data_IF_297030730900
#
_entry.id   IF_297030730900
#
_cell.length_a   1.000
_cell.length_b   1.000
_cell.length_c   1.000
_cell.angle_alpha   90.00
_cell.angle_beta   90.00
_cell.angle_gamma   90.00
#
_symmetry.space_group_name_H-M   'P 1'
#
loop_
_entity.id
_entity.type
_entity.pdbx_description
1 polymer ?
#
# COMPACT_ATOMS: atom_id res chain seq x y z
N UNK A 1 -4.59 -44.53 10.41
CA UNK A 1 -4.52 -43.25 10.11
C UNK A 1 -3.89 -43.02 8.31
N UNK A 2 -4.91 -43.10 7.54
CA UNK A 2 -4.37 -42.80 6.18
C UNK A 2 -3.67 -42.06 6.02
N UNK A 3 -2.78 -42.32 4.75
CA UNK A 3 -1.43 -41.43 4.32
C UNK A 3 -2.48 -40.28 3.50
N UNK A 4 -2.05 -38.80 3.87
CA UNK A 4 -2.92 -38.31 2.46
C UNK A 4 -2.75 -38.68 0.94
N UNK A 5 -3.15 -38.48 0.27
CA UNK A 5 -3.55 -39.23 -0.91
C UNK A 5 -2.49 -38.23 -1.90
N UNK A 6 -1.56 -38.77 -2.57
CA UNK A 6 -0.81 -37.83 -3.76
C UNK A 6 -1.25 -36.34 -4.04
N UNK A 7 -2.59 -36.86 -4.81
CA UNK A 7 -3.47 -35.64 -5.64
C UNK A 7 -3.94 -34.64 -4.48
N UNK A 8 -4.22 -34.49 -3.39
CA UNK A 8 -4.53 -33.76 -2.38
C UNK A 8 -3.13 -32.69 -1.84
N UNK A 9 -1.72 -33.00 -2.16
CA UNK A 9 -0.38 -32.57 -1.63
C UNK A 9 -0.18 -31.93 -2.81
N UNK A 10 -0.75 -32.36 -4.51
CA UNK A 10 -0.36 -32.04 -5.26
C UNK A 10 -1.21 -30.80 -5.73
N UNK A 11 -2.35 -30.67 -4.92
CA UNK A 11 -3.72 -29.78 -5.29
C UNK A 11 -3.05 -28.53 -4.04
N UNK A 12 -2.61 -29.37 -3.27
CA UNK A 12 -2.21 -28.21 -2.15
C UNK A 12 -0.81 -27.24 -2.82
N UNK A 13 0.12 -27.77 -3.20
CA UNK A 13 1.13 -27.35 -3.78
C UNK A 13 0.98 -26.18 -4.98
N UNK A 14 0.15 -26.73 -5.72
CA UNK A 14 -0.69 -25.90 -6.41
C UNK A 14 -1.35 -24.38 -6.11
N UNK A 15 -1.82 -24.64 -4.82
CA UNK A 15 -2.36 -23.71 -3.99
C UNK A 15 -1.52 -22.60 -3.65
N UNK A 16 -0.83 -23.25 -3.09
CA UNK A 16 0.59 -22.40 -2.68
C UNK A 16 1.59 -21.81 -3.73
N UNK A 17 1.80 -21.64 -4.05
CA UNK A 17 2.46 -22.09 -5.61
C UNK A 17 1.86 -20.46 -5.91
N UNK A 18 0.25 -20.53 -6.10
CA UNK A 18 -0.44 -19.72 -6.84
C UNK A 18 -0.60 -18.32 -5.72
N UNK A 19 -0.55 -18.63 -4.96
CA UNK A 19 -0.78 -17.52 -3.63
C UNK A 19 0.27 -16.65 -3.52
N UNK A 20 1.44 -17.80 -3.67
CA UNK A 20 3.07 -17.05 -3.52
C UNK A 20 3.19 -15.76 -4.72
N UNK A 21 2.44 -16.33 -5.98
CA UNK A 21 2.95 -15.72 -7.23
C UNK A 21 1.56 -13.99 -6.95
N UNK A 22 0.50 -14.48 -6.41
CA UNK A 22 -0.34 -13.10 -5.73
C UNK A 22 0.49 -12.15 -4.71
N UNK A 23 1.39 -13.10 -4.24
CA UNK A 23 1.53 -12.09 -3.13
C UNK A 23 2.73 -11.44 -3.80
N UNK A 24 3.67 -12.01 -4.42
CA UNK A 24 4.36 -11.42 -5.06
C UNK A 24 4.07 -10.09 -5.75
N UNK A 25 3.34 -10.49 -6.74
CA UNK A 25 2.26 -9.58 -7.44
C UNK A 25 2.11 -7.97 -6.82
N UNK A 26 1.65 -8.52 -5.51
CA UNK A 26 1.09 -7.25 -4.88
C UNK A 26 2.42 -6.37 -4.05
N UNK A 27 3.17 -7.33 -3.52
CA UNK A 27 4.31 -6.70 -3.08
C UNK A 27 5.28 -5.80 -3.92
N UNK A 28 5.30 -6.31 -5.76
CA UNK A 28 5.84 -5.52 -6.81
C UNK A 28 5.16 -4.05 -6.59
N UNK A 29 3.71 -4.39 -7.10
CA UNK A 29 2.58 -2.99 -7.00
C UNK A 29 2.55 -2.23 -5.98
N UNK A 30 3.06 -2.68 -4.95
CA UNK A 30 3.59 -1.49 -3.74
C UNK A 30 4.76 -1.03 -3.73
N UNK A 31 5.40 -1.53 -4.18
CA UNK A 31 7.10 -1.20 -4.34
C UNK A 31 6.64 0.27 -5.68
N UNK A 32 5.74 -0.12 -6.50
CA UNK A 32 5.63 0.78 -7.44
C UNK A 32 5.13 1.99 -7.15
N UNK A 33 3.54 1.97 -6.28
CA UNK A 33 3.18 2.75 -5.33
C UNK A 33 3.94 3.38 -4.79
N UNK A 34 5.15 2.80 -4.12
CA UNK A 34 5.78 3.67 -2.99
C UNK A 34 6.82 4.53 -3.79
N UNK A 35 7.20 4.29 -5.31
CA UNK A 35 8.35 4.84 -5.81
C UNK A 35 7.30 6.28 -6.78
N UNK A 36 5.96 6.17 -7.07
CA UNK A 36 5.67 7.41 -7.52
C UNK A 36 5.45 8.19 -6.26
N UNK A 37 4.57 7.79 -5.28
CA UNK A 37 4.22 8.49 -4.32
C UNK A 37 5.54 9.71 -3.81
N UNK A 38 6.88 8.66 -3.37
CA UNK A 38 7.76 9.46 -3.27
C UNK A 38 8.36 10.62 -4.38
N UNK A 39 7.76 10.35 -6.15
CA UNK A 39 8.71 11.40 -7.04
C UNK A 39 7.17 12.19 -6.49
N UNK A 40 5.64 12.32 -6.42
CA UNK A 40 5.31 12.95 -6.61
C UNK A 40 5.53 14.22 -4.89
N UNK A 41 5.88 13.52 -4.09
CA UNK A 41 6.53 14.07 -2.68
C UNK A 41 7.64 15.14 -3.26
N UNK A 42 8.67 14.97 -4.17
CA UNK A 42 9.29 15.51 -4.48
C UNK A 42 9.06 16.32 -5.56
N UNK A 43 8.12 16.00 -6.57
CA UNK A 43 7.36 17.45 -7.11
C UNK A 43 6.91 18.25 -6.57
N UNK A 44 5.80 17.92 -5.63
CA UNK A 44 5.39 18.78 -4.62
C UNK A 44 6.24 20.28 -3.97
N UNK A 45 7.13 18.88 -3.27
CA UNK A 45 8.69 20.09 -2.75
C UNK A 45 9.15 20.86 -3.37
N UNK A 46 9.16 21.19 -4.70
CA UNK A 46 9.59 22.33 -5.49
C UNK A 46 8.58 23.11 -5.64
N UNK A 47 7.35 23.03 -6.00
CA UNK A 47 6.01 23.45 -6.11
C UNK A 47 5.67 23.97 -4.51
N UNK A 48 5.76 23.63 -3.45
CA UNK A 48 4.72 24.34 -2.63
C UNK A 48 5.44 24.55 -1.47
N UNK A 49 4.87 25.74 -0.72
CA UNK A 49 5.23 26.28 0.42
C UNK A 49 5.60 25.02 1.41
N UNK A 50 6.59 25.34 2.70
CA UNK A 50 7.31 24.30 3.32
C UNK A 50 6.18 23.34 4.40
N UNK A 51 5.29 24.03 4.57
CA UNK A 51 4.11 23.56 5.42
C UNK A 51 3.35 22.96 4.57
N UNK A 52 2.77 22.65 3.65
CA UNK A 52 2.20 21.73 2.48
C UNK A 52 2.66 21.07 2.28
N UNK A 53 4.17 21.10 2.06
CA UNK A 53 5.47 19.61 2.01
C UNK A 53 5.62 18.56 3.23
N UNK A 54 5.28 19.61 4.37
CA UNK A 54 5.47 18.64 5.47
C UNK A 54 3.80 18.03 5.62
N UNK A 55 3.19 18.47 5.20
CA UNK A 55 1.58 17.86 5.65
C UNK A 55 1.80 16.83 4.13
N UNK A 56 2.16 16.55 3.52
CA UNK A 56 2.00 15.47 2.21
C UNK A 56 3.34 14.44 2.51
N UNK A 57 4.74 14.72 2.60
CA UNK A 57 5.06 13.95 3.63
C UNK A 57 4.28 13.18 4.78
N UNK A 58 4.00 13.58 5.80
CA UNK A 58 3.14 12.88 6.87
C UNK A 58 1.71 12.47 5.96
N UNK A 59 1.27 12.44 5.25
CA UNK A 59 0.04 11.81 4.55
C UNK A 59 0.65 10.54 3.74
N UNK A 60 2.08 10.73 3.06
CA UNK A 60 2.41 9.79 2.21
C UNK A 60 2.78 8.96 3.17
N UNK A 61 3.54 9.12 4.43
CA UNK A 61 3.84 7.91 5.55
C UNK A 61 3.08 7.70 6.21
N UNK A 62 1.85 7.79 6.24
CA UNK A 62 0.84 7.26 6.99
C UNK A 62 0.19 6.25 6.14
N UNK A 63 -0.03 6.84 4.64
CA UNK A 63 -0.77 5.46 4.04
C UNK A 63 0.23 4.90 4.13
N UNK A 64 1.92 4.91 3.48
CA UNK A 64 2.38 3.50 3.67
C UNK A 64 2.34 2.73 4.86
N UNK A 65 2.50 3.13 6.22
CA UNK A 65 2.43 2.08 7.23
C UNK A 65 1.04 1.74 7.11
N UNK A 66 -0.62 2.57 6.66
CA UNK A 66 -1.61 1.32 7.05
C UNK A 66 -1.59 0.13 5.86
N UNK A 67 -0.85 0.65 4.77
CA UNK A 67 -0.67 -0.58 3.71
C UNK A 67 0.47 -1.86 3.80
N UNK A 68 1.59 -1.16 5.27
CA UNK A 68 2.39 -2.36 5.50
C UNK A 68 1.86 -2.71 6.75
N UNK A 69 1.01 -2.28 7.66
CA UNK A 69 0.62 -2.75 8.72
C UNK A 69 -0.79 -3.64 8.71
N UNK A 70 -1.46 -4.05 7.38
CA UNK A 70 -2.69 -4.72 6.78
C UNK A 70 -3.51 -4.49 7.28
N UNK A 71 -3.35 -2.67 7.72
CA UNK A 71 -4.85 -1.58 8.76
C UNK A 71 -5.30 -1.00 7.58
N UNK A 72 -4.58 -1.34 6.18
CA UNK A 72 -5.22 -0.61 5.23
C UNK A 72 -6.74 -0.93 4.80
N UNK A 73 -7.58 0.37 4.73
CA UNK A 73 -8.90 0.67 4.28
C UNK A 73 -9.12 1.49 3.46
N UNK A 74 -10.14 1.39 2.19
CA UNK A 74 -9.79 1.90 1.76
C UNK A 74 -10.73 3.48 1.70
N UNK A 75 -11.58 2.89 2.70
CA UNK A 75 -12.72 4.02 3.50
C UNK A 75 -12.04 5.02 3.93
N UNK A 76 -11.32 4.13 4.88
CA UNK A 76 -9.87 5.00 6.04
C UNK A 76 -9.31 5.89 5.16
N UNK A 77 -8.54 5.43 3.81
CA UNK A 77 -7.87 6.13 3.53
C UNK A 77 -8.80 7.57 2.34
N UNK A 78 -9.79 7.29 1.98
CA UNK A 78 -10.79 8.63 1.08
C UNK A 78 -11.68 9.84 2.80
N UNK A 79 -11.25 9.16 4.08
CA UNK A 79 -11.92 10.20 5.25
C UNK A 79 -10.56 10.83 5.03
N UNK A 80 -9.00 10.44 5.08
CA UNK A 80 -7.81 11.02 5.21
C UNK A 80 -7.84 12.47 4.65
N UNK A 81 -7.47 11.77 3.31
CA UNK A 81 -7.90 12.99 1.73
C UNK A 81 -9.02 13.64 1.86
N UNK A 82 -10.22 13.52 2.21
CA UNK A 82 -11.18 14.27 2.56
C UNK A 82 -10.88 15.69 3.71
N UNK A 83 -9.97 15.22 4.78
CA UNK A 83 -9.42 15.41 6.35
C UNK A 83 -8.15 16.70 6.07
N UNK A 84 -7.46 16.29 5.04
CA UNK A 84 -6.17 17.11 4.79
C UNK A 84 -6.29 17.93 3.35
N UNK A 85 -7.27 17.96 2.56
CA UNK A 85 -8.34 18.65 1.99
C UNK A 85 -8.79 19.83 2.68
N UNK A 86 -9.46 19.41 3.29
CA UNK A 86 -10.15 20.38 4.46
C UNK A 86 -9.06 21.45 5.39
N UNK A 87 -8.07 20.89 5.41
CA UNK A 87 -7.13 21.17 5.95
C UNK A 87 -6.25 22.19 5.49
N UNK A 88 -6.19 22.13 3.90
CA UNK A 88 -5.22 23.12 3.00
C UNK A 88 -5.82 24.26 2.67
N UNK A 89 -7.32 24.23 2.84
CA UNK A 89 -8.12 25.19 2.21
C UNK A 89 -8.85 26.41 3.67
N UNK A 90 -8.41 26.05 4.76
CA UNK A 90 -8.24 27.24 6.10
C UNK A 90 -6.78 27.79 5.96
#
# INVERSE_FOLDING_TARGET
>A
MEPPTSENLDSLSALISRNRVKVNKLRNNLKKCRKLLLKLAIDLSIVFEPVTYAQLVTNVATLTRMILDSSFSLATCYRQIATDELRLLM
#
